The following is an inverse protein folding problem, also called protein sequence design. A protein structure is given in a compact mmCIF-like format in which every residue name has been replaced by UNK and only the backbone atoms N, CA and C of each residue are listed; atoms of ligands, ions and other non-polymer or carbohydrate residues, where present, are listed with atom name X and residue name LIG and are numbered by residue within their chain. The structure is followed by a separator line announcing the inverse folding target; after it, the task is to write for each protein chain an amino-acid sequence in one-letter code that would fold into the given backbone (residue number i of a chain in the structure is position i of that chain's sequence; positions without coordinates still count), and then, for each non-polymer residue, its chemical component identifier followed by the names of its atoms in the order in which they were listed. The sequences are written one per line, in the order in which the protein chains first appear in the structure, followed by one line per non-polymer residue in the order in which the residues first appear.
data_IF_511344693933
#
_entry.id   IF_511344693933
#
_cell.length_a   1.000
_cell.length_b   1.000
_cell.length_c   1.000
_cell.angle_alpha   90.00
_cell.angle_beta   90.00
_cell.angle_gamma   90.00
#
_symmetry.space_group_name_H-M   'P 1'
#
loop_
_entity.id
_entity.type
_entity.pdbx_description
1 polymer ?
#
# COMPACT_ATOMS: atom_id res chain seq x y z
N UNK A 1 -15.44 6.12 -0.67
CA UNK A 1 -16.56 4.93 0.33
C UNK A 1 -17.97 5.13 -0.59
N UNK A 2 -18.04 4.61 -1.22
CA UNK A 2 -19.72 4.62 -1.34
C UNK A 2 -20.94 4.93 -0.78
N UNK A 3 -20.72 3.87 0.17
CA UNK A 3 -21.75 3.83 1.70
C UNK A 3 -21.97 5.22 2.59
N UNK A 4 -20.65 5.96 2.97
CA UNK A 4 -20.52 7.23 3.04
C UNK A 4 -21.91 7.96 2.43
N UNK A 5 -21.30 7.88 1.31
CA UNK A 5 -21.56 9.32 0.21
C UNK A 5 -23.45 8.59 0.25
N UNK A 6 -23.68 7.40 0.27
CA UNK A 6 -24.99 7.20 0.18
C UNK A 6 -25.84 7.02 1.62
N UNK A 7 -25.17 6.99 2.71
CA UNK A 7 -25.24 7.50 4.18
C UNK A 7 -25.62 8.94 3.98
N UNK A 8 -24.90 10.14 3.61
CA UNK A 8 -24.74 11.27 3.87
C UNK A 8 -26.22 11.41 3.11
N UNK A 9 -26.13 11.30 1.94
CA UNK A 9 -27.59 11.87 1.01
C UNK A 9 -28.51 11.58 2.17
N UNK A 10 -28.96 10.29 2.24
CA UNK A 10 -30.02 9.67 2.87
C UNK A 10 -30.54 10.11 4.24
N UNK A 11 -29.11 10.98 5.31
CA UNK A 11 -29.25 11.81 6.30
C UNK A 11 -29.70 12.87 5.87
N UNK A 12 -29.38 14.02 4.91
CA UNK A 12 -29.33 15.64 4.36
C UNK A 12 -30.14 15.49 3.41
N UNK A 13 -31.23 14.53 2.83
CA UNK A 13 -32.64 14.57 2.25
C UNK A 13 -33.44 13.32 2.48
N UNK A 14 -34.77 13.71 2.46
CA UNK A 14 -36.12 12.43 2.70
C UNK A 14 -35.98 12.12 1.26
N UNK A 15 -36.26 10.70 1.22
CA UNK A 15 -36.45 10.10 0.06
C UNK A 15 -34.58 9.49 -0.85
N UNK A 16 -33.70 9.24 0.38
CA UNK A 16 -32.67 8.21 0.25
C UNK A 16 -32.16 6.96 0.91
N UNK A 17 -33.00 7.36 1.54
CA UNK A 17 -33.47 5.75 2.85
C UNK A 17 -32.88 4.80 1.89
N UNK A 18 -34.16 4.26 1.09
CA UNK A 18 -34.36 3.33 0.09
C UNK A 18 -32.90 2.85 -0.61
N UNK A 19 -31.78 4.14 -1.00
CA UNK A 19 -30.32 3.83 -1.69
C UNK A 19 -29.77 3.68 -0.96
N UNK A 20 -29.43 3.90 0.15
CA UNK A 20 -28.78 3.53 1.38
C UNK A 20 -28.97 1.91 1.84
N UNK A 21 -29.91 2.00 1.71
CA UNK A 21 -30.50 0.35 2.62
C UNK A 21 -30.30 -0.69 1.14
N UNK A 22 -30.63 -0.42 -0.04
CA UNK A 22 -30.15 -1.59 -1.47
C UNK A 22 -28.52 -1.15 -1.83
N UNK A 23 -27.71 -0.19 -1.11
CA UNK A 23 -26.38 -0.07 -1.58
C UNK A 23 -25.65 -0.83 0.24
N UNK A 24 -26.34 -0.85 1.16
CA UNK A 24 -25.70 -1.40 2.20
C UNK A 24 -26.21 -2.74 1.64
N UNK A 25 -27.31 -3.63 1.70
CA UNK A 25 -27.57 -5.25 0.95
C UNK A 25 -26.57 -5.69 0.19
N UNK A 26 -26.40 -4.82 -0.81
CA UNK A 26 -25.76 -5.31 -2.07
C UNK A 26 -24.22 -5.13 -1.44
N UNK A 27 -23.63 -4.78 -0.70
CA UNK A 27 -22.33 -4.38 -0.49
C UNK A 27 -21.88 -5.42 1.25
N UNK A 28 -22.70 -5.65 1.91
CA UNK A 28 -22.26 -6.09 3.32
C UNK A 28 -22.16 -7.21 2.97
N UNK A 29 -22.12 -8.14 2.28
CA UNK A 29 -21.29 -9.31 2.21
C UNK A 29 -20.24 -9.43 1.13
N UNK A 30 -19.95 -8.54 0.25
CA UNK A 30 -18.83 -8.02 -0.12
C UNK A 30 -17.27 -7.98 0.71
N UNK A 31 -16.66 -8.64 0.97
CA UNK A 31 -14.98 -8.02 1.42
C UNK A 31 -14.36 -6.64 0.85
N UNK A 32 -14.24 -5.95 1.87
CA UNK A 32 -13.80 -4.63 1.12
C UNK A 32 -12.22 -4.62 -0.07
N UNK A 33 -12.68 -3.88 -0.70
CA UNK A 33 -10.89 -3.62 -1.68
C UNK A 33 -9.77 -3.93 -0.58
N UNK A 34 -8.63 -4.56 -0.95
CA UNK A 34 -7.69 -4.72 -0.51
C UNK A 34 -6.37 -3.51 -1.33
N UNK A 35 -6.72 -2.82 -1.88
CA UNK A 35 -6.30 -1.83 -2.81
C UNK A 35 -5.18 -2.29 -3.15
N UNK A 36 -3.98 -1.59 -2.80
CA UNK A 36 -2.60 -2.25 -3.53
C UNK A 36 -1.86 -3.44 -3.42
N UNK A 37 -2.90 -4.33 -2.41
CA UNK A 37 -2.22 -5.65 -1.99
C UNK A 37 -3.20 -6.36 -3.04
N UNK A 38 -2.04 -7.45 -3.07
CA UNK A 38 -2.08 -8.65 -3.63
C UNK A 38 -3.23 -9.60 -2.99
N UNK A 39 -4.40 -9.96 -3.68
CA UNK A 39 -5.39 -10.84 -2.96
C UNK A 39 -5.17 -12.27 -3.44
N UNK A 40 -4.87 -13.53 -3.02
CA UNK A 40 -4.92 -14.49 -3.35
C UNK A 40 -6.58 -15.43 -3.05
N UNK A 41 -7.45 -16.06 -3.62
CA UNK A 41 -8.47 -16.93 -4.12
C UNK A 41 -9.31 -15.52 -4.00
N UNK A 42 -9.17 -14.19 -4.42
CA UNK A 42 -10.17 -13.18 -4.81
C UNK A 42 -11.45 -13.58 -6.08
N UNK A 43 -12.35 -12.72 -5.39
CA UNK A 43 -13.26 -12.63 -6.04
C UNK A 43 -13.40 -11.36 -7.44
N UNK A 44 -12.66 -12.02 -9.03
CA UNK A 44 -12.03 -11.29 -9.94
C UNK A 44 -13.12 -11.06 -10.85
N UNK A 45 -13.46 -9.84 -11.85
CA UNK A 45 -14.04 -8.97 -12.80
C UNK A 45 -12.94 -8.81 -14.02
N UNK A 46 -12.79 -9.77 -14.76
CA UNK A 46 -11.87 -9.63 -15.64
C UNK A 46 -12.77 -8.74 -17.06
N UNK A 47 -11.72 -7.63 -17.57
CA UNK A 47 -11.58 -6.85 -18.51
C UNK A 47 -11.94 -7.63 -20.03
N UNK A 48 -12.36 -8.91 -20.10
CA UNK A 48 -12.22 -9.81 -21.07
C UNK A 48 -13.14 -9.27 -22.60
N UNK A 49 -14.40 -8.57 -22.00
CA UNK A 49 -15.09 -7.87 -22.97
C UNK A 49 -14.10 -7.00 -24.39
N UNK A 50 -13.09 -6.44 -23.67
CA UNK A 50 -12.30 -5.01 -24.53
C UNK A 50 -11.23 -6.19 -25.05
N UNK A 51 -10.59 -7.53 -24.93
CA UNK A 51 -9.35 -8.08 -25.16
C UNK A 51 -8.32 -7.87 -23.96
N UNK A 52 -9.23 -7.46 -22.75
CA UNK A 52 -8.09 -7.10 -21.62
C UNK A 52 -7.79 -7.74 -20.30
N UNK A 53 -8.00 -9.47 -20.71
CA UNK A 53 -8.48 -10.37 -19.43
C UNK A 53 -7.67 -9.73 -18.58
N UNK A 54 -6.42 -9.41 -18.47
CA UNK A 54 -5.28 -9.02 -17.71
C UNK A 54 -5.89 -7.68 -16.48
N UNK A 55 -6.23 -7.19 -16.65
CA UNK A 55 -6.59 -6.10 -16.14
C UNK A 55 -8.05 -6.50 -15.70
N UNK A 56 -8.25 -6.35 -14.08
CA UNK A 56 -9.00 -7.12 -13.38
C UNK A 56 -9.39 -6.15 -11.76
N UNK A 57 -11.19 -5.70 -11.81
CA UNK A 57 -11.50 -5.30 -10.74
C UNK A 57 -11.80 -6.42 -9.62
N UNK A 58 -11.68 -6.28 -8.77
CA UNK A 58 -12.43 -6.81 -7.34
C UNK A 58 -13.86 -6.91 -7.41
N UNK A 59 -14.46 -7.77 -6.34
CA UNK A 59 -15.71 -8.02 -6.49
C UNK A 59 -16.17 -6.60 -6.02
N UNK A 60 -15.94 -6.06 -5.04
CA UNK A 60 -16.13 -4.74 -4.34
C UNK A 60 -15.98 -3.45 -5.29
N UNK A 61 -15.07 -3.33 -6.10
CA UNK A 61 -14.67 -2.25 -6.96
C UNK A 61 -15.89 -2.64 -8.18
N UNK A 62 -16.30 -3.61 -8.39
CA UNK A 62 -17.40 -4.15 -9.30
C UNK A 62 -18.53 -3.27 -9.02
N UNK A 63 -18.98 -3.97 -7.88
CA UNK A 63 -20.12 -3.62 -7.75
C UNK A 63 -20.76 -2.06 -7.07
N UNK A 64 -19.43 -1.64 -6.56
CA UNK A 64 -19.29 -0.35 -6.30
C UNK A 64 -19.23 0.55 -7.09
N UNK A 65 -18.84 0.77 -8.47
CA UNK A 65 -18.02 1.42 -9.69
C UNK A 65 -18.33 1.17 -10.70
N UNK A 66 -18.42 -0.08 -10.92
CA UNK A 66 -18.68 -0.73 -12.54
C UNK A 66 -20.01 -1.16 -13.00
N UNK A 67 -20.64 -1.94 -11.89
CA UNK A 67 -21.64 -2.43 -11.66
C UNK A 67 -22.28 -1.41 -12.07
N UNK A 68 -24.07 -1.27 -13.15
CA UNK A 68 -25.19 -0.18 -13.50
C UNK A 68 -24.04 0.88 -14.08
N UNK A 69 -23.08 0.70 -14.98
CA UNK A 69 -22.15 1.82 -15.87
C UNK A 69 -22.48 1.09 -17.27
N UNK A 70 -22.78 1.96 -18.06
CA UNK A 70 -22.82 1.30 -19.72
C UNK A 70 -21.95 0.09 -20.07
N UNK A 71 -20.50 0.45 -19.70
CA UNK A 71 -19.59 -0.70 -20.14
C UNK A 71 -19.56 -1.86 -19.12
N UNK A 72 -20.37 -1.99 -17.90
CA UNK A 72 -20.54 -3.23 -17.05
C UNK A 72 -20.40 -4.20 -17.77
N UNK A 73 -20.75 -4.77 -18.88
CA UNK A 73 -20.81 -5.62 -19.70
C UNK A 73 -19.60 -6.40 -20.38
N UNK A 74 -18.24 -5.02 -20.49
CA UNK A 74 -17.26 -5.82 -20.79
C UNK A 74 -16.62 -6.26 -20.09
N UNK A 75 -16.95 -6.62 -18.64
CA UNK A 75 -16.08 -7.34 -17.51
C UNK A 75 -17.26 -8.71 -17.76
N UNK A 76 -16.23 -9.22 -17.69
CA UNK A 76 -16.72 -10.86 -17.07
C UNK A 76 -16.24 -11.67 -15.79
N UNK A 77 -17.08 -11.99 -14.81
CA UNK A 77 -16.46 -12.94 -13.76
C UNK A 77 -15.40 -13.84 -14.28
N UNK A 78 -14.54 -13.99 -12.85
CA UNK A 78 -13.78 -15.54 -12.87
C UNK A 78 -14.47 -16.52 -12.58
N UNK A 79 -13.89 -17.56 -13.10
CA UNK A 79 -13.47 -18.11 -14.36
C UNK A 79 -14.69 -17.95 -15.52
N UNK A 80 -13.80 -17.26 -16.62
CA UNK A 80 -14.70 -16.85 -17.78
C UNK A 80 -15.89 -17.43 -17.88
N UNK A 81 -17.36 -17.70 -18.08
CA UNK A 81 -18.15 -18.10 -18.17
C UNK A 81 -19.00 -18.60 -16.87
N UNK A 82 -18.68 -18.32 -15.75
CA UNK A 82 -19.43 -18.41 -14.55
C UNK A 82 -20.65 -17.08 -14.40
N UNK A 83 -21.45 -17.63 -13.82
CA UNK A 83 -22.61 -16.53 -13.25
C UNK A 83 -22.15 -15.39 -11.77
N UNK A 84 -20.68 -15.42 -11.99
CA UNK A 84 -19.96 -14.05 -11.27
C UNK A 84 -20.05 -14.25 -10.01
N UNK A 85 -21.46 -14.64 -9.36
CA UNK A 85 -21.83 -15.12 -7.73
C UNK A 85 -21.83 -16.86 -7.52
N UNK A 86 -21.10 -17.75 -8.49
CA UNK A 86 -20.91 -19.02 -8.84
C UNK A 86 -19.68 -19.51 -6.74
N UNK A 87 -19.92 -18.47 -6.46
CA UNK A 87 -18.52 -19.19 -5.09
C UNK A 87 -16.78 -19.21 -5.65
N UNK A 88 -16.67 -19.19 -6.69
CA UNK A 88 -15.21 -19.67 -7.27
C UNK A 88 -14.06 -18.16 -7.40
N UNK A 89 -13.07 -18.72 -7.02
CA UNK A 89 -11.71 -17.75 -6.10
C UNK A 89 -11.02 -18.00 -7.20
N UNK A 90 -10.04 -16.65 -7.70
CA UNK A 90 -8.84 -17.01 -8.62
C UNK A 90 -7.76 -17.40 -7.68
N UNK A 91 -7.06 -18.45 -8.09
CA UNK A 91 -6.20 -19.13 -7.14
C UNK A 91 -4.89 -17.97 -7.25
N UNK A 92 -4.76 -17.24 -8.65
CA UNK A 92 -3.94 -16.20 -8.44
C UNK A 92 -4.16 -15.30 -7.74
N UNK A 93 -3.07 -14.73 -7.62
CA UNK A 93 -2.55 -13.79 -6.49
C UNK A 93 -2.67 -12.06 -7.27
N UNK A 94 -3.53 -12.16 -7.33
CA UNK A 94 -4.33 -10.42 -8.06
C UNK A 94 -3.94 -9.09 -7.08
N UNK A 95 -3.82 -7.80 -8.18
CA UNK A 95 -4.02 -6.45 -7.55
C UNK A 95 -5.32 -5.61 -8.18
N UNK A 96 -6.06 -5.31 -7.79
CA UNK A 96 -7.53 -4.30 -8.29
C UNK A 96 -7.00 -3.93 -8.74
N UNK A 97 -7.18 -3.19 -10.37
CA UNK A 97 -6.65 -2.26 -10.76
C UNK A 97 -8.02 -0.99 -10.84
N UNK A 98 -8.55 -1.61 -10.49
CA UNK A 98 -10.14 -0.13 -9.86
C UNK A 98 -10.03 0.20 -9.02
N UNK A 99 -8.94 -0.26 -8.12
CA UNK A 99 -8.95 0.42 -6.89
C UNK A 99 -9.00 2.19 -6.39
N UNK A 100 -8.23 2.32 -7.67
CA UNK A 100 -8.01 4.10 -7.11
C UNK A 100 -8.95 5.40 -7.43
N UNK A 101 -9.23 5.94 -7.09
CA UNK A 101 -10.53 6.93 -7.13
C UNK A 101 -10.01 7.88 -8.85
N UNK A 102 -8.95 7.69 -9.01
CA UNK A 102 -8.66 8.33 -10.26
C UNK A 102 -8.85 7.52 -11.72
N UNK A 103 -8.45 6.03 -11.32
CA UNK A 103 -9.40 4.88 -12.25
C UNK A 103 -10.45 4.71 -12.38
N UNK A 104 -10.90 4.99 -11.30
CA UNK A 104 -12.79 4.90 -11.23
C UNK A 104 -13.94 6.09 -11.88
N UNK A 105 -12.40 7.48 -11.92
CA UNK A 105 -13.32 8.63 -12.22
C UNK A 105 -13.15 8.52 -14.12
N UNK A 106 -11.83 8.37 -14.68
CA UNK A 106 -11.68 7.49 -15.82
C UNK A 106 -12.42 6.08 -16.74
N UNK A 107 -12.85 5.31 -15.85
CA UNK A 107 -13.87 4.58 -16.28
C UNK A 107 -15.17 5.21 -16.19
N UNK A 108 -15.57 6.20 -15.35
CA UNK A 108 -16.87 6.60 -15.49
C UNK A 108 -16.97 7.98 -17.00
N UNK A 109 -15.89 8.33 -16.95
CA UNK A 109 -15.72 9.23 -17.95
C UNK A 109 -15.64 8.47 -19.15
N UNK A 110 -14.90 7.19 -19.87
CA UNK A 110 -15.04 6.05 -20.80
C UNK A 110 -16.29 5.79 -21.32
N UNK A 111 -16.90 5.20 -20.49
CA UNK A 111 -18.71 5.39 -20.52
C UNK A 111 -19.56 6.26 -20.57
N UNK A 112 -19.19 7.88 -20.47
CA UNK A 112 -19.78 8.86 -20.83
C UNK A 112 -19.47 8.69 -22.76
N UNK A 113 -18.25 8.94 -22.82
CA UNK A 113 -17.33 8.98 -24.30
C UNK A 113 -18.15 8.65 -25.06
N UNK A 114 -18.15 6.74 -24.54
CA UNK A 114 -18.77 5.79 -25.62
C UNK A 114 -20.43 5.99 -25.71
N UNK A 115 -20.93 6.60 -24.86
CA UNK A 115 -22.38 6.74 -24.72
C UNK A 115 -22.77 7.68 -26.06
N UNK A 116 -21.96 8.61 -25.41
CA UNK A 116 -21.83 9.49 -26.63
C UNK A 116 -21.51 9.45 -27.66
N UNK A 117 -20.25 8.37 -28.24
CA UNK A 117 -19.70 8.16 -29.51
C UNK A 117 -20.85 7.28 -30.12
N UNK A 118 -21.18 6.25 -29.62
CA UNK A 118 -22.85 5.80 -29.72
C UNK A 118 -24.01 6.46 -30.71
N UNK A 119 -23.85 7.17 -29.48
CA UNK A 119 -25.33 8.50 -30.07
C UNK A 119 -25.03 9.31 -31.41
N UNK A 120 -23.64 9.50 -31.96
CA UNK A 120 -23.28 9.66 -32.83
C UNK A 120 -22.91 8.92 -33.96
N UNK A 121 -22.94 7.91 -33.88
CA UNK A 121 -22.74 6.70 -34.79
C UNK A 121 -21.03 6.00 -35.15
N UNK A 122 -20.47 6.85 -33.94
CA UNK A 122 -19.05 6.71 -34.15
C UNK A 122 -18.25 5.33 -33.71
N UNK A 123 -18.59 4.09 -34.30
CA UNK A 123 -18.04 3.16 -33.42
C UNK A 123 -16.27 2.84 -33.70
N UNK A 124 -15.74 3.84 -34.31
CA UNK A 124 -14.17 3.47 -34.14
C UNK A 124 -13.77 4.83 -33.40
N UNK A 125 -14.35 5.69 -33.01
CA UNK A 125 -14.24 6.52 -31.38
C UNK A 125 -14.62 6.02 -30.25
N UNK A 126 -15.62 5.48 -30.17
CA UNK A 126 -16.26 4.33 -29.29
C UNK A 126 -14.36 3.40 -28.72
N UNK A 127 -14.31 2.64 -29.83
CA UNK A 127 -13.48 1.43 -29.82
C UNK A 127 -12.06 2.21 -28.75
N UNK A 128 -11.65 3.31 -30.00
CA UNK A 128 -10.39 3.96 -30.10
C UNK A 128 -10.26 4.65 -28.27
N UNK A 129 -11.60 4.91 -27.59
CA UNK A 129 -11.76 5.06 -26.07
C UNK A 129 -11.46 4.41 -25.09
N UNK A 130 -12.01 2.90 -25.14
CA UNK A 130 -11.38 1.74 -24.71
C UNK A 130 -10.08 1.29 -24.73
N UNK A 131 -9.61 1.26 -26.29
CA UNK A 131 -8.12 1.08 -26.09
C UNK A 131 -7.34 2.22 -25.26
N UNK A 132 -7.76 3.42 -25.30
CA UNK A 132 -6.50 4.07 -24.72
C UNK A 132 -6.69 4.24 -23.20
N UNK A 133 -8.30 3.73 -22.52
CA UNK A 133 -8.15 3.06 -21.38
C UNK A 133 -7.26 2.19 -21.16
N UNK A 134 -7.38 0.82 -21.66
CA UNK A 134 -6.88 -0.12 -21.44
C UNK A 134 -5.31 0.29 -22.10
N UNK A 135 -4.67 0.74 -22.40
CA UNK A 135 -3.23 0.82 -22.28
C UNK A 135 -3.11 1.71 -21.02
N UNK A 136 -3.70 2.59 -21.12
CA UNK A 136 -3.10 3.14 -19.72
C UNK A 136 -3.08 2.88 -18.22
N UNK A 137 -4.49 1.54 -18.41
CA UNK A 137 -4.82 0.34 -16.94
C UNK A 137 -3.08 -0.34 -17.17
N UNK A 138 -3.03 -0.60 -18.46
CA UNK A 138 -1.64 -1.54 -18.34
C UNK A 138 -0.32 -0.66 -18.19
N UNK A 139 -0.48 0.67 -18.81
CA UNK A 139 0.86 1.16 -18.32
C UNK A 139 0.99 1.62 -16.81
N UNK A 140 -0.27 2.25 -16.44
CA UNK A 140 -0.70 1.72 -14.89
C UNK A 140 0.19 0.95 -14.10
N UNK A 141 -0.07 -0.21 -14.35
CA UNK A 141 -0.23 -1.76 -13.16
C UNK A 141 1.24 -2.14 -13.71
N UNK A 142 1.99 -1.38 -14.93
CA UNK A 142 3.58 -1.47 -14.81
C UNK A 142 4.46 -0.42 -13.67
N UNK A 143 3.74 0.39 -13.88
CA UNK A 143 4.39 1.59 -12.94
C UNK A 143 3.98 0.44 -11.52
N UNK A 144 3.17 0.53 -11.36
CA UNK A 144 2.57 -0.61 -9.50
C UNK A 144 3.34 -1.42 -9.55
N UNK A 145 4.01 -2.17 -10.31
CA UNK A 145 4.52 -3.48 -10.18
C UNK A 145 6.50 -3.12 -9.92
N UNK A 146 6.97 -1.80 -10.42
CA UNK A 146 8.06 -1.32 -10.05
C UNK A 146 8.22 -0.58 -9.03
N UNK A 147 6.65 0.05 -8.29
CA UNK A 147 6.87 1.05 -7.37
C UNK A 147 6.68 0.24 -5.97
N UNK A 148 5.33 0.11 -5.80
CA UNK A 148 4.90 -0.10 -4.72
C UNK A 148 5.49 -1.36 -3.95
N UNK A 149 5.36 -2.34 -4.52
CA UNK A 149 6.47 -3.42 -4.00
C UNK A 149 8.43 -3.26 -3.44
N UNK A 150 8.43 -2.33 -4.03
CA UNK A 150 10.21 -1.82 -3.81
C UNK A 150 9.63 -0.59 -2.00
N UNK A 151 8.66 0.33 -2.57
CA UNK A 151 8.29 0.92 -1.10
C UNK A 151 8.17 -0.12 0.20
N UNK A 152 7.16 -1.06 0.30
CA UNK A 152 6.52 -1.82 1.00
C UNK A 152 8.16 -2.17 1.79
N UNK A 153 8.94 -2.94 0.75
CA UNK A 153 10.07 -3.33 1.32
C UNK A 153 10.99 -2.72 2.07
N UNK A 154 11.41 -1.24 1.41
CA UNK A 154 12.19 0.10 2.01
C UNK A 154 11.64 -0.01 3.34
N UNK A 155 10.45 -0.14 3.27
CA UNK A 155 9.32 0.45 4.71
C UNK A 155 9.42 -1.07 5.26
N UNK A 156 10.13 -1.59 5.26
CA UNK A 156 10.11 -3.19 6.00
C UNK A 156 11.58 -2.95 6.73
N UNK A 157 12.62 -2.61 5.44
CA UNK A 157 13.97 -2.67 6.00
C UNK A 157 13.88 -1.26 6.99
N UNK A 158 13.60 -0.18 6.82
CA UNK A 158 13.72 1.16 7.64
C UNK A 158 12.74 0.76 8.77
N UNK A 159 11.79 -0.21 9.37
CA UNK A 159 11.55 -0.33 10.46
C UNK A 159 12.31 -1.46 11.14
N UNK A 160 12.90 -2.11 10.40
CA UNK A 160 14.00 -3.60 11.23
C UNK A 160 14.88 -2.23 11.73
N UNK A 161 15.87 -1.36 10.61
CA UNK A 161 16.75 -0.50 10.95
C UNK A 161 16.08 0.66 12.40
N UNK A 162 14.89 1.01 12.68
CA UNK A 162 14.49 1.54 13.74
C UNK A 162 14.46 0.40 15.24
N UNK A 163 13.79 -0.53 14.83
CA UNK A 163 14.08 -1.42 15.90
C UNK A 163 15.64 -1.48 16.50
N UNK A 164 16.19 -1.97 15.75
CA UNK A 164 17.94 -2.39 15.90
C UNK A 164 18.76 -0.59 16.67
N UNK A 165 18.40 0.61 15.81
CA UNK A 165 18.76 1.85 16.48
C UNK A 165 18.16 2.01 18.11
N UNK A 166 16.77 1.46 18.13
CA UNK A 166 16.06 1.56 20.16
C UNK A 166 16.82 0.59 20.37
N UNK A 167 17.19 -0.73 20.06
CA UNK A 167 18.26 -1.75 20.72
C UNK A 167 19.63 -1.24 21.06
N UNK A 168 20.55 -0.44 20.41
CA UNK A 168 21.43 0.29 20.39
C UNK A 168 21.15 1.16 21.34
N UNK A 169 20.19 2.13 20.90
CA UNK A 169 19.81 3.15 21.99
C UNK A 169 20.39 2.94 23.50
N UNK A 170 19.31 1.66 23.52
CA UNK A 170 19.05 1.02 24.88
C UNK A 170 20.67 0.39 25.95
N UNK A 171 20.98 -0.45 24.62
CA UNK A 171 22.25 -0.77 25.14
C UNK A 171 23.16 0.18 25.75
N UNK A 172 23.41 1.46 25.06
CA UNK A 172 24.62 2.57 25.09
C UNK A 172 23.85 2.73 26.06
N UNK A 173 22.73 3.06 26.51
CA UNK A 173 21.94 4.27 28.00
C UNK A 173 22.49 2.97 28.86
N UNK A 174 22.15 1.69 28.99
CA UNK A 174 22.99 0.82 29.79
C UNK A 174 24.21 0.67 30.26
N UNK A 175 25.05 0.70 28.92
CA UNK A 175 26.40 0.29 29.53
C UNK A 175 27.16 1.87 29.68
N UNK A 176 26.21 3.17 29.77
CA UNK A 176 26.81 4.19 30.26
C UNK A 176 26.32 4.62 31.58
N UNK A 177 25.71 3.87 31.94
CA UNK A 177 25.03 3.24 33.76
C UNK A 177 25.74 2.70 34.27
N UNK A 178 26.23 1.99 33.39
CA UNK A 178 27.23 0.60 34.46
C UNK A 178 28.69 1.56 34.47
N UNK A 179 29.21 2.25 33.45
CA UNK A 179 30.36 3.25 33.22
C UNK A 179 30.56 4.13 34.61
N UNK A 180 29.12 4.72 34.76
CA UNK A 180 29.26 5.44 35.71
C UNK A 180 29.22 4.85 37.29
N UNK A 181 28.23 3.94 37.11
CA UNK A 181 28.46 3.12 38.32
C UNK A 181 30.03 2.28 38.68
N UNK A 182 31.07 1.80 38.04
CA UNK A 182 32.03 1.40 38.32
C UNK A 182 33.01 2.24 38.28
N UNK A 183 33.01 3.33 37.73
CA UNK A 183 33.50 4.65 38.01
C UNK A 183 33.38 5.41 40.04
N UNK A 184 31.95 5.20 40.20
CA UNK A 184 31.85 5.80 41.10
C UNK A 184 32.09 4.67 42.33
N UNK A 185 32.00 3.24 42.44
CA UNK A 185 32.21 2.70 43.28
C UNK A 185 33.93 2.17 42.94
N UNK A 186 34.51 2.49 41.78
CA UNK A 186 36.53 2.72 42.17
C UNK A 186 36.83 3.99 42.72
N UNK A 187 36.04 5.03 42.66
CA UNK A 187 36.41 6.37 43.92
C UNK A 187 36.02 6.08 45.17
N UNK A 188 35.33 5.17 45.42
CA UNK A 188 35.01 5.19 46.28
C UNK A 188 35.92 4.06 47.64
N UNK A 189 37.25 3.15 46.94
CA UNK A 189 37.90 2.10 47.54
C UNK A 189 39.40 3.04 47.72
N UNK A 190 39.21 3.85 48.36
CA UNK A 190 40.52 4.68 49.26
C UNK A 190 41.62 3.52 50.20
N UNK A 191 41.64 1.62 49.66
CA UNK A 191 41.88 0.89 50.45
C UNK A 191 42.44 0.02 49.51
N UNK A 192 43.71 -0.22 49.38
CA UNK A 192 44.64 -1.28 48.80
C UNK A 192 43.60 -2.28 48.21
N UNK A 193 44.20 -2.40 46.88
CA UNK A 193 43.98 -3.72 46.04
C UNK A 193 43.10 -3.62 45.40
N UNK A 194 43.00 -2.30 43.68
CA UNK A 194 42.50 -2.38 42.64
C UNK A 194 43.34 -3.15 41.47
N UNK A 195 43.36 -4.33 41.16
CA UNK A 195 43.98 -4.86 39.95
C UNK A 195 43.22 -4.95 38.73
N UNK A 196 43.66 -3.88 37.89
CA UNK A 196 42.96 -4.08 37.10
C UNK A 196 42.79 -2.51 35.83
N UNK A 197 42.54 -1.66 36.41
CA UNK A 197 42.66 -0.38 35.57
C UNK A 197 43.61 0.43 35.39
N UNK A 198 44.62 0.33 34.81
CA UNK A 198 46.13 1.18 34.47
C UNK A 198 45.90 0.69 32.96
N UNK A 199 45.60 1.79 31.62
CA UNK A 199 45.99 1.53 30.35
C UNK A 199 44.99 2.32 29.32
N UNK A 200 44.85 3.29 29.15
CA UNK A 200 44.93 4.23 28.20
C UNK A 200 43.49 4.63 27.60
N UNK A 201 42.83 5.98 28.00
CA UNK A 201 41.63 6.76 27.75
C UNK A 201 40.65 6.53 28.77
N UNK A 202 40.59 6.86 29.67
CA UNK A 202 39.48 8.22 30.33
C UNK A 202 37.85 7.06 30.71
N UNK A 203 38.10 5.61 30.63
CA UNK A 203 36.51 5.29 30.94
C UNK A 203 36.98 3.55 31.56
N UNK A 204 35.72 3.17 31.96
CA UNK A 204 35.45 1.84 32.07
C UNK A 204 35.43 1.12 30.99
N UNK A 205 36.02 -0.16 31.34
CA UNK A 205 35.19 -1.63 30.01
C UNK A 205 34.08 -1.03 29.40
N UNK A 206 33.51 -0.60 30.20
CA UNK A 206 31.79 -0.59 29.29
C UNK A 206 31.82 0.91 28.56
N UNK A 207 32.79 1.69 29.14
CA UNK A 207 32.61 3.39 27.80
C UNK A 207 33.23 3.30 26.81
N UNK A 208 33.95 1.52 26.28
CA UNK A 208 34.58 1.82 25.01
C UNK A 208 33.24 0.76 23.90
N UNK A 209 32.41 -0.04 24.85
CA UNK A 209 31.21 -0.61 24.35
C UNK A 209 29.91 0.39 24.47
N UNK A 210 29.90 1.24 25.19
CA UNK A 210 28.69 2.56 24.86
C UNK A 210 28.80 2.77 23.81
N UNK A 211 30.33 3.68 23.35
CA UNK A 211 30.62 4.45 22.21
C UNK A 211 30.48 3.41 21.21
N UNK A 212 30.79 2.47 20.79
CA UNK A 212 30.95 1.39 19.73
C UNK A 212 29.18 0.75 19.62
N UNK A 213 28.22 1.11 20.58
CA UNK A 213 26.74 1.06 19.96
C UNK A 213 26.03 2.55 19.69
N UNK A 214 26.89 3.25 20.54
CA UNK A 214 26.23 4.87 19.55
C UNK A 214 27.00 5.29 17.95
N UNK A 215 27.97 4.41 17.76
CA UNK A 215 28.44 4.63 16.80
C UNK A 215 27.25 4.07 15.56
N UNK A 216 27.25 2.24 15.99
CA UNK A 216 26.34 1.82 15.12
C UNK A 216 24.85 2.14 15.29
N UNK A 217 24.75 3.16 16.01
CA UNK A 217 23.18 3.84 15.61
C UNK A 217 22.88 4.87 14.87
N UNK A 218 25.07 5.84 14.61
CA UNK A 218 24.82 6.54 13.76
C UNK A 218 25.09 6.15 12.12
N UNK A 219 25.48 4.53 12.18
CA UNK A 219 25.73 4.57 10.57
C UNK A 219 24.26 3.57 10.03
N UNK A 220 23.23 3.32 11.25
CA UNK A 220 22.30 2.67 10.43
C UNK A 220 21.13 4.22 10.23
N UNK A 221 21.83 5.42 10.96
CA UNK A 221 21.17 6.78 9.92
C UNK A 221 21.52 7.19 8.66
N UNK A 222 22.70 6.86 8.49
CA UNK A 222 23.34 7.41 7.20
C UNK A 222 23.15 6.37 6.35
N UNK A 223 22.10 4.94 6.35
CA UNK A 223 21.85 4.09 5.36
C UNK A 223 20.72 4.14 5.34
N UNK A 224 19.70 5.04 5.99
CA UNK A 224 18.33 5.56 6.41
C UNK A 224 18.44 6.79 4.89
N UNK A 225 19.32 7.44 4.80
CA UNK A 225 19.38 8.53 3.71
C UNK A 225 19.24 8.10 2.27
N UNK A 226 19.75 7.03 1.81
CA UNK A 226 20.04 6.55 0.66
C UNK A 226 18.59 6.42 0.27
N UNK A 227 17.74 5.29 1.52
CA UNK A 227 16.28 4.71 0.85
C UNK A 227 15.21 6.01 0.94
N UNK A 228 15.55 7.31 1.39
CA UNK A 228 14.55 8.62 1.55
C UNK A 228 14.40 8.78 -0.18
N UNK A 229 15.68 8.69 -0.57
CA UNK A 229 15.51 9.74 -1.72
C UNK A 229 15.03 8.70 -3.27
N UNK A 230 15.08 7.32 -2.61
CA UNK A 230 14.71 6.05 -3.36
C UNK A 230 13.24 6.07 -3.49
N UNK A 231 12.81 6.51 -2.49
CA UNK A 231 11.13 6.38 -1.93
C UNK A 231 10.86 7.70 -2.36
N UNK A 232 11.29 8.67 -2.77
CA UNK A 232 10.88 10.07 -3.43
C UNK A 232 10.66 10.00 -5.09
N UNK A 233 11.70 9.26 -5.39
CA UNK A 233 11.86 8.77 -6.65
C UNK A 233 10.55 8.13 -7.30
N UNK A 234 10.21 6.90 -6.32
CA UNK A 234 9.24 5.89 -6.18
C UNK A 234 7.92 6.53 -6.68
N UNK A 235 7.55 7.70 -5.96
CA UNK A 235 6.33 7.91 -5.51
C UNK A 235 6.38 9.13 -6.52
N UNK A 236 7.16 9.79 -7.19
CA UNK A 236 7.02 11.00 -7.98
C UNK A 236 6.31 9.82 -9.33
N UNK A 237 7.02 9.00 -9.94
CA UNK A 237 6.33 7.65 -10.38
C UNK A 237 5.28 7.40 -10.39
N UNK A 238 4.93 6.67 -9.46
CA UNK A 238 3.21 6.51 -8.89
C UNK A 238 2.54 7.70 -8.73
N UNK A 239 3.02 9.03 -8.51
CA UNK A 239 1.95 10.36 -8.53
C UNK A 239 1.49 10.52 -10.28
N UNK A 240 2.35 10.35 -11.08
CA UNK A 240 2.10 10.39 -12.41
C UNK A 240 1.14 9.32 -12.89
N UNK A 241 0.56 8.12 -12.26
CA UNK A 241 -0.48 7.35 -12.50
C UNK A 241 -2.15 7.66 -11.02
N UNK A 242 -1.93 8.90 -10.58
CA UNK A 242 -2.58 8.37 -9.86
C UNK A 242 -2.98 9.80 -9.01
#
# INVERSE_FOLDING_TARGET
MPYAHAYLAAVNAPGHVDRYVATITRLSSVAPCARRDRVRNGRWWLLGGAGAADLVACHDCHASAIAGTALAALLAPWPPGSDGDAGTTDPVPRVCDMYSEQMRARWGALCRDVVAAAAAGDDVGAQGAVEAFVEFSRYRHRVYEQTVPVCVELLKQAKARGERQRMANEMSSLYHQMDMTSRLSASTMWGYGSYGVIGGYGGSVYAGQAAAAGAQGVGLMIEGMGDVARVEELEGRWREVE
#
